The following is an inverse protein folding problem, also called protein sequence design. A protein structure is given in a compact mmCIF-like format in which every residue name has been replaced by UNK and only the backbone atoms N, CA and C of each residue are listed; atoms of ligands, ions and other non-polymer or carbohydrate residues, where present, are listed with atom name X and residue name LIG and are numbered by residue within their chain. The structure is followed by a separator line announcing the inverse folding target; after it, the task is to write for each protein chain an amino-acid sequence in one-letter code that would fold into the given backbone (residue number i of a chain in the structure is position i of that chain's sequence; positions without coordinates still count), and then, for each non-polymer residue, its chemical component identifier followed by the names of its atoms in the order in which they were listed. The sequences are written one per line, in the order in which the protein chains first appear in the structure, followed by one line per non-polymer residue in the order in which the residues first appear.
data_IF_661234775565
#
_entry.id   IF_661234775565
#
_cell.length_a   1.000
_cell.length_b   1.000
_cell.length_c   1.000
_cell.angle_alpha   90.00
_cell.angle_beta   90.00
_cell.angle_gamma   90.00
#
_symmetry.space_group_name_H-M   'P 1'
#
loop_
_entity.id
_entity.type
_entity.pdbx_description
1 polymer ?
#
# COMPACT_ATOMS: atom_id res chain seq x y z
N UNK A 1 37.89 -37.26 -29.24
CA UNK A 1 37.74 -36.03 -28.33
C UNK A 1 37.83 -34.99 -28.67
N UNK A 2 36.78 -33.66 -27.89
CA UNK A 2 36.68 -32.83 -28.77
C UNK A 2 36.75 -31.90 -27.57
N UNK A 3 37.35 -30.79 -26.59
CA UNK A 3 36.92 -29.78 -26.21
C UNK A 3 36.62 -28.46 -26.30
N UNK A 4 35.34 -28.06 -26.39
CA UNK A 4 35.31 -26.16 -26.69
C UNK A 4 35.01 -25.66 -25.56
N UNK A 5 35.72 -24.44 -25.31
CA UNK A 5 36.02 -23.57 -24.54
C UNK A 5 36.33 -22.03 -24.64
N UNK A 6 34.79 -21.58 -24.17
CA UNK A 6 34.84 -19.99 -24.29
C UNK A 6 35.90 -19.23 -24.28
N UNK A 7 36.15 -17.99 -25.09
CA UNK A 7 37.63 -17.67 -24.52
C UNK A 7 37.17 -16.46 -23.01
N UNK A 8 35.91 -15.82 -22.96
CA UNK A 8 35.90 -14.86 -21.82
C UNK A 8 35.31 -15.14 -20.58
N UNK A 9 34.65 -16.29 -20.90
CA UNK A 9 33.75 -16.96 -19.75
C UNK A 9 32.50 -17.71 -19.76
N UNK A 10 32.09 -17.97 -18.89
CA UNK A 10 30.78 -18.75 -19.17
C UNK A 10 29.80 -17.87 -17.93
N UNK A 11 28.96 -16.96 -19.05
CA UNK A 11 27.79 -15.89 -18.97
C UNK A 11 26.66 -16.50 -19.13
N UNK A 12 25.96 -15.91 -18.92
CA UNK A 12 24.33 -16.36 -19.97
C UNK A 12 24.50 -15.32 -21.08
N UNK A 13 25.35 -14.64 -21.15
CA UNK A 13 25.69 -13.74 -22.58
C UNK A 13 26.17 -14.57 -23.17
N UNK A 14 27.38 -15.39 -22.44
CA UNK A 14 28.35 -15.79 -23.39
C UNK A 14 27.83 -17.58 -24.14
N UNK A 15 26.96 -17.93 -23.11
CA UNK A 15 26.32 -19.17 -23.60
C UNK A 15 24.96 -18.48 -24.88
N UNK A 16 25.05 -17.33 -25.14
CA UNK A 16 23.52 -17.22 -25.95
C UNK A 16 22.22 -16.72 -25.45
N UNK A 17 22.25 -17.13 -24.37
CA UNK A 17 21.00 -17.22 -23.25
C UNK A 17 20.46 -15.80 -23.10
N UNK A 18 20.69 -14.97 -22.82
CA UNK A 18 20.91 -13.55 -22.93
C UNK A 18 21.20 -12.55 -24.29
N UNK A 19 20.50 -11.37 -24.39
CA UNK A 19 21.14 -10.38 -25.72
C UNK A 19 22.14 -9.33 -24.57
N UNK A 20 23.68 -9.38 -24.97
CA UNK A 20 24.45 -8.82 -24.73
C UNK A 20 25.14 -7.45 -25.20
N UNK A 21 26.43 -6.91 -25.15
CA UNK A 21 26.40 -5.90 -25.90
C UNK A 21 27.90 -7.01 -26.58
N UNK A 22 27.95 -7.86 -26.77
CA UNK A 22 29.33 -8.63 -27.12
C UNK A 22 28.58 -8.86 -28.49
N UNK A 23 29.01 -8.38 -29.48
CA UNK A 23 29.11 -8.48 -31.55
C UNK A 23 29.31 -10.24 -31.65
N UNK A 24 30.71 -10.51 -30.92
CA UNK A 24 31.06 -11.74 -31.21
C UNK A 24 31.26 -12.80 -29.99
N UNK A 25 30.85 -13.82 -30.00
CA UNK A 25 31.10 -15.28 -29.30
C UNK A 25 32.51 -16.00 -29.56
N UNK A 26 33.21 -16.09 -29.18
CA UNK A 26 34.78 -16.62 -29.36
C UNK A 26 34.46 -18.31 -28.51
N UNK A 27 34.46 -19.10 -29.31
CA UNK A 27 34.55 -20.38 -28.85
C UNK A 27 36.05 -21.32 -29.41
N UNK A 28 36.82 -21.55 -28.40
CA UNK A 28 38.28 -22.30 -28.76
C UNK A 28 37.76 -23.75 -28.90
N UNK A 29 38.19 -24.44 -30.09
CA UNK A 29 37.61 -25.84 -30.39
C UNK A 29 39.53 -26.85 -30.38
N UNK A 30 39.61 -27.41 -29.30
CA UNK A 30 40.82 -28.40 -28.91
C UNK A 30 39.97 -29.78 -29.59
N UNK A 31 41.00 -30.37 -30.28
CA UNK A 31 41.40 -31.56 -30.29
C UNK A 31 42.48 -32.55 -29.48
N UNK A 32 42.54 -34.01 -29.73
CA UNK A 32 43.78 -34.54 -29.17
C UNK A 32 44.72 -34.23 -29.65
N UNK A 33 45.90 -34.43 -28.92
CA UNK A 33 46.24 -34.54 -27.26
C UNK A 33 45.95 -33.30 -26.57
N UNK A 34 45.57 -32.67 -27.26
CA UNK A 34 45.38 -30.82 -25.92
C UNK A 34 43.87 -31.11 -25.44
N UNK A 35 43.08 -31.66 -26.22
CA UNK A 35 41.39 -32.23 -25.32
C UNK A 35 41.77 -32.99 -24.10
N UNK A 36 42.65 -34.02 -24.10
CA UNK A 36 43.10 -34.79 -23.04
C UNK A 36 43.14 -33.69 -21.35
N UNK A 37 44.15 -32.82 -21.60
CA UNK A 37 44.55 -32.13 -20.36
C UNK A 37 43.03 -31.44 -20.31
N UNK A 38 42.43 -30.60 -20.93
CA UNK A 38 41.06 -29.83 -20.35
C UNK A 38 39.91 -31.03 -19.51
N UNK A 39 39.89 -31.82 -19.95
CA UNK A 39 39.50 -33.30 -19.49
C UNK A 39 39.69 -33.32 -18.08
N UNK A 40 41.16 -33.39 -18.31
CA UNK A 40 41.68 -33.65 -17.00
C UNK A 40 41.38 -32.65 -15.74
N UNK A 41 41.46 -31.44 -16.33
CA UNK A 41 41.01 -29.84 -15.18
C UNK A 41 39.87 -29.96 -15.26
N UNK A 42 38.57 -30.49 -16.03
CA UNK A 42 37.30 -30.37 -15.71
C UNK A 42 36.78 -31.40 -15.05
N UNK A 43 37.55 -32.53 -15.15
CA UNK A 43 37.27 -33.71 -14.35
C UNK A 43 37.61 -33.14 -12.50
N UNK A 44 39.14 -32.53 -12.56
CA UNK A 44 39.52 -32.13 -10.99
C UNK A 44 38.54 -30.79 -10.10
N UNK A 45 37.57 -30.22 -11.36
CA UNK A 45 36.71 -29.28 -10.61
C UNK A 45 35.94 -29.78 -10.49
N UNK A 46 35.28 -30.18 -11.16
CA UNK A 46 33.81 -31.45 -11.32
C UNK A 46 33.56 -31.86 -10.03
N UNK A 47 34.97 -33.05 -9.87
CA UNK A 47 34.50 -33.63 -8.52
C UNK A 47 35.37 -32.92 -6.96
N UNK A 48 35.28 -31.52 -7.63
CA UNK A 48 35.98 -30.94 -5.75
C UNK A 48 34.65 -30.02 -5.36
N UNK A 49 33.88 -31.19 -4.22
CA UNK A 49 32.76 -30.59 -3.58
C UNK A 49 32.97 -29.35 -2.89
N UNK A 50 34.29 -29.13 -2.38
CA UNK A 50 34.22 -27.44 -2.12
C UNK A 50 34.25 -26.51 -2.69
N UNK A 51 33.95 -26.68 -4.24
CA UNK A 51 33.97 -25.52 -5.32
C UNK A 51 32.70 -25.70 -5.82
N UNK A 52 32.18 -26.83 -5.74
CA UNK A 52 31.10 -26.80 -6.99
C UNK A 52 30.03 -27.56 -6.53
N UNK A 53 29.05 -27.45 -6.22
CA UNK A 53 27.46 -27.79 -5.62
C UNK A 53 26.65 -28.63 -6.90
N UNK A 54 26.09 -29.45 -6.86
CA UNK A 54 24.74 -30.13 -7.35
C UNK A 54 23.54 -29.39 -7.03
N UNK A 55 22.79 -28.55 -7.84
CA UNK A 55 21.86 -27.52 -7.84
C UNK A 55 20.70 -27.99 -8.91
N UNK A 56 20.86 -29.49 -9.40
CA UNK A 56 19.91 -29.54 -10.49
C UNK A 56 18.26 -29.77 -9.97
N UNK A 57 18.19 -30.49 -8.49
CA UNK A 57 17.16 -30.51 -7.91
C UNK A 57 16.77 -28.81 -7.92
N UNK A 58 17.31 -28.18 -7.22
CA UNK A 58 16.92 -26.89 -6.86
C UNK A 58 16.26 -26.22 -8.02
N UNK A 59 17.42 -26.17 -9.15
CA UNK A 59 16.57 -25.84 -10.44
C UNK A 59 15.21 -26.44 -10.97
N UNK A 60 15.05 -27.69 -10.80
CA UNK A 60 13.87 -28.44 -11.41
C UNK A 60 12.68 -27.74 -10.25
N UNK A 61 12.71 -27.72 -9.01
CA UNK A 61 11.84 -26.74 -8.42
C UNK A 61 11.64 -25.88 -8.38
N UNK A 62 12.47 -24.85 -9.06
CA UNK A 62 12.49 -23.48 -9.56
C UNK A 62 11.53 -23.53 -10.61
N UNK A 63 12.10 -24.61 -11.58
CA UNK A 63 11.30 -24.89 -12.96
C UNK A 63 10.05 -24.95 -12.55
N UNK A 64 9.60 -25.92 -11.58
CA UNK A 64 8.33 -26.61 -11.54
C UNK A 64 6.77 -25.79 -10.98
N UNK A 65 8.02 -24.84 -9.99
CA UNK A 65 7.33 -23.74 -8.53
C UNK A 65 6.94 -22.64 -10.08
N UNK A 66 7.36 -22.35 -11.37
CA UNK A 66 7.51 -21.27 -12.01
C UNK A 66 6.48 -22.11 -13.05
N UNK A 67 5.74 -23.12 -13.66
CA UNK A 67 4.71 -23.67 -13.88
C UNK A 67 3.90 -24.52 -13.11
N UNK A 68 3.67 -24.05 -11.82
CA UNK A 68 2.84 -24.25 -11.32
C UNK A 68 1.26 -23.37 -11.37
N UNK A 69 0.16 -24.07 -11.63
CA UNK A 69 -1.07 -24.00 -11.78
C UNK A 69 -1.57 -22.83 -10.67
N UNK A 70 -1.31 -21.89 -10.52
CA UNK A 70 -2.05 -21.30 -9.36
C UNK A 70 -3.49 -20.86 -9.65
N UNK A 71 -3.95 -20.94 -8.60
CA UNK A 71 -5.82 -21.00 -8.55
C UNK A 71 -5.85 -19.36 -9.17
N UNK A 72 -7.25 -19.47 -10.01
CA UNK A 72 -7.81 -17.94 -10.06
C UNK A 72 -7.31 -16.87 -8.74
N UNK A 73 -7.65 -17.09 -7.45
CA UNK A 73 -8.02 -16.54 -6.35
C UNK A 73 -6.35 -16.15 -5.74
N UNK A 74 -5.46 -16.83 -6.15
CA UNK A 74 -3.98 -16.92 -5.63
C UNK A 74 -3.78 -15.69 -6.98
N UNK A 75 -4.29 -15.67 -8.04
CA UNK A 75 -3.74 -14.86 -9.07
C UNK A 75 -3.93 -13.62 -8.81
N UNK A 76 -5.68 -13.57 -8.41
CA UNK A 76 -6.59 -12.38 -8.05
C UNK A 76 -5.72 -11.24 -6.61
N UNK A 77 -5.26 -12.29 -5.43
CA UNK A 77 -4.63 -11.60 -4.87
C UNK A 77 -3.22 -11.11 -4.87
N UNK A 78 -2.17 -11.97 -5.98
CA UNK A 78 -1.12 -11.36 -6.33
C UNK A 78 -1.52 -10.17 -7.01
N UNK A 79 -2.03 -10.04 -7.97
CA UNK A 79 -2.69 -8.70 -9.04
C UNK A 79 -2.77 -7.59 -8.01
N UNK A 80 -3.53 -7.83 -6.97
CA UNK A 80 -4.15 -7.20 -5.93
C UNK A 80 -3.19 -6.31 -4.72
N UNK A 81 -2.21 -7.34 -4.93
CA UNK A 81 -0.82 -6.85 -3.62
C UNK A 81 -0.02 -6.17 -4.59
N UNK A 82 0.21 -6.67 -6.29
CA UNK A 82 1.06 -5.46 -6.49
C UNK A 82 0.39 -4.31 -7.32
N UNK A 83 -0.78 -4.02 -7.40
CA UNK A 83 -1.06 -2.96 -7.20
C UNK A 83 -1.32 -2.36 -6.27
N UNK A 84 -1.50 -2.38 -5.39
CA UNK A 84 -1.53 -1.98 -4.07
C UNK A 84 -0.47 -1.69 -2.90
N UNK A 85 0.35 -2.63 -3.58
CA UNK A 85 1.96 -2.88 -2.34
C UNK A 85 2.51 -1.03 -2.26
N UNK A 86 2.54 -0.19 -2.74
CA UNK A 86 2.87 0.92 -2.91
C UNK A 86 2.21 1.53 -1.71
N UNK A 87 1.30 1.20 -1.88
CA UNK A 87 0.17 2.19 -0.78
C UNK A 87 0.64 1.20 0.97
N UNK A 88 0.70 0.09 0.95
CA UNK A 88 0.36 -0.72 1.96
C UNK A 88 2.10 -0.30 2.53
N UNK A 89 3.43 -0.09 1.80
CA UNK A 89 4.72 0.59 2.49
C UNK A 89 4.41 1.88 3.01
N UNK A 90 3.08 2.56 2.56
CA UNK A 90 3.30 3.90 3.24
C UNK A 90 2.36 3.93 4.25
N UNK A 91 2.02 2.47 5.18
CA UNK A 91 0.82 2.43 5.97
C UNK A 91 2.24 1.81 7.10
N UNK A 92 3.27 2.88 7.57
CA UNK A 92 4.13 2.51 8.63
C UNK A 92 3.60 3.34 9.87
N UNK A 93 3.40 2.54 10.83
CA UNK A 93 3.28 2.91 12.46
C UNK A 93 3.83 3.82 12.35
N UNK A 94 5.06 4.53 12.23
CA UNK A 94 6.01 5.36 12.49
C UNK A 94 5.51 6.58 12.43
N UNK A 95 4.78 7.06 11.07
CA UNK A 95 4.41 7.98 10.28
C UNK A 95 2.57 8.92 10.98
N UNK A 96 2.39 7.89 12.42
CA UNK A 96 1.04 8.66 13.28
C UNK A 96 2.00 9.51 13.93
N UNK A 97 1.58 10.74 14.07
CA UNK A 97 2.01 11.73 14.93
C UNK A 97 1.41 10.90 16.45
N UNK A 98 2.35 11.21 16.87
CA UNK A 98 2.49 11.13 18.61
C UNK A 98 1.62 10.62 19.57
N UNK A 99 1.47 9.63 20.40
CA UNK A 99 0.25 9.36 21.21
C UNK A 99 0.13 10.41 21.82
N UNK A 100 0.88 11.27 22.16
CA UNK A 100 0.65 12.35 22.47
C UNK A 100 -0.76 13.76 22.64
N UNK A 101 -1.30 13.28 21.29
CA UNK A 101 -2.77 13.32 21.13
C UNK A 101 -4.04 12.92 21.72
N UNK A 102 -3.83 11.67 22.37
CA UNK A 102 -4.33 10.98 22.67
C UNK A 102 -5.79 10.76 22.06
N UNK A 103 -5.48 10.15 20.79
CA UNK A 103 -6.28 9.89 19.52
C UNK A 103 -6.88 8.34 19.85
N UNK A 104 -5.73 7.56 19.89
CA UNK A 104 -5.85 6.23 20.06
C UNK A 104 -6.67 6.07 21.68
N UNK A 105 -6.51 6.52 22.27
CA UNK A 105 -7.63 6.94 23.69
C UNK A 105 -8.82 7.46 23.66
N UNK A 106 -9.20 7.46 22.41
CA UNK A 106 -10.68 8.40 22.03
C UNK A 106 -11.76 7.40 21.96
N UNK A 107 -13.08 7.50 22.43
CA UNK A 107 -14.22 6.49 22.17
C UNK A 107 -14.18 5.89 21.01
N UNK A 108 -14.26 6.79 19.97
CA UNK A 108 -14.35 5.92 18.73
C UNK A 108 -13.81 5.24 18.49
N UNK A 109 -11.98 5.78 18.69
CA UNK A 109 -11.21 4.36 17.86
C UNK A 109 -11.67 2.71 18.57
N UNK A 110 -11.54 3.42 19.81
CA UNK A 110 -12.27 1.54 20.51
C UNK A 110 -13.04 1.05 19.84
N UNK A 111 -14.10 2.09 19.38
CA UNK A 111 -15.26 1.04 18.32
C UNK A 111 -15.02 0.97 17.70
N UNK A 112 -13.60 1.00 16.74
CA UNK A 112 -13.16 0.51 15.56
C UNK A 112 -12.58 -1.08 15.29
N UNK A 113 -13.53 -1.46 14.09
CA UNK A 113 -12.89 -2.97 14.01
C UNK A 113 -11.63 -2.67 13.66
N UNK A 114 -10.37 -3.36 13.22
CA UNK A 114 -9.04 -3.18 12.98
C UNK A 114 -9.07 -2.80 11.21
N UNK A 115 -9.69 -3.32 10.29
CA UNK A 115 -10.19 -3.05 9.11
C UNK A 115 -10.37 -1.81 9.03
N UNK A 116 -11.33 -0.88 9.97
CA UNK A 116 -11.37 0.12 9.92
C UNK A 116 -10.68 1.20 10.36
N UNK A 117 -9.86 0.95 11.70
CA UNK A 117 -8.80 1.53 12.30
C UNK A 117 -7.36 1.69 10.79
N UNK A 118 -7.45 0.40 10.33
CA UNK A 118 -6.36 0.39 9.20
C UNK A 118 -6.83 1.63 8.00
N UNK A 119 -7.95 1.45 7.76
CA UNK A 119 -8.55 2.46 7.37
C UNK A 119 -8.24 3.60 7.27
N UNK A 120 -8.64 4.10 8.58
CA UNK A 120 -8.57 5.47 9.50
C UNK A 120 -7.03 6.60 9.31
N UNK A 121 -6.20 5.55 9.28
CA UNK A 121 -4.77 5.32 9.09
C UNK A 121 -4.48 5.47 8.11
N UNK A 122 -4.83 4.55 6.87
CA UNK A 122 -4.13 5.18 5.74
C UNK A 122 -4.81 6.15 5.00
N UNK A 123 -6.33 7.09 5.10
CA UNK A 123 -7.08 7.79 5.26
C UNK A 123 -5.91 9.42 5.76
N UNK A 124 -5.85 9.10 6.97
CA UNK A 124 -4.96 10.28 7.51
C UNK A 124 -3.72 10.11 6.65
N UNK A 125 -2.51 9.38 6.39
CA UNK A 125 -1.18 9.40 5.77
C UNK A 125 -1.22 9.96 4.16
N UNK A 126 -2.89 9.63 3.72
CA UNK A 126 -3.30 10.20 2.73
C UNK A 126 -3.35 11.79 2.48
N UNK A 127 -3.95 11.92 3.63
CA UNK A 127 -4.41 13.68 3.83
C UNK A 127 -3.58 14.34 4.17
N UNK A 128 -2.53 13.89 4.40
CA UNK A 128 -0.86 14.25 4.87
C UNK A 128 -0.51 14.71 3.54
N UNK A 129 -0.68 13.47 2.60
CA UNK A 129 0.60 13.32 1.85
C UNK A 129 0.03 13.75 0.19
N UNK A 130 -1.31 14.29 0.36
CA UNK A 130 -2.01 14.48 -1.26
C UNK A 130 -3.03 15.29 -0.94
N UNK A 131 -3.13 15.75 0.19
CA UNK A 131 -4.15 16.94 0.49
C UNK A 131 -5.79 16.14 0.22
N UNK A 132 -5.93 14.55 -0.39
CA UNK A 132 -7.25 14.33 0.08
C UNK A 132 -7.17 12.77 -0.49
N UNK A 133 -8.49 12.20 0.07
CA UNK A 133 -8.41 10.67 -0.87
C UNK A 133 -9.34 10.24 -0.88
N UNK A 134 -10.35 8.97 -0.79
CA UNK A 134 -11.28 8.57 -0.98
C UNK A 134 -11.64 7.50 -0.60
N UNK A 135 -12.26 7.30 0.24
CA UNK A 135 -13.00 6.16 0.77
C UNK A 135 -14.29 5.35 0.20
N UNK A 136 -13.64 3.96 -0.19
CA UNK A 136 -14.34 3.62 -1.76
C UNK A 136 -14.63 1.82 -0.67
N UNK A 137 -15.15 1.77 0.66
CA UNK A 137 -15.65 0.36 1.18
C UNK A 137 -17.02 0.58 0.69
N UNK A 138 -17.77 -0.94 0.57
CA UNK A 138 -19.44 -1.38 0.69
C UNK A 138 -20.02 -0.51 1.23
N UNK A 139 -21.18 -0.83 1.17
CA UNK A 139 -22.67 -0.28 1.88
C UNK A 139 -21.99 -0.98 3.32
N UNK A 140 -22.39 -0.28 4.44
CA UNK A 140 -22.90 -1.11 5.63
C UNK A 140 -21.94 -1.40 6.41
N UNK A 141 -20.15 -1.08 6.01
CA UNK A 141 -19.03 -1.33 6.48
C UNK A 141 -18.53 0.13 7.57
N UNK A 142 -19.51 0.82 7.62
CA UNK A 142 -19.55 1.77 9.24
C UNK A 142 -18.35 2.70 8.33
N UNK A 143 -18.79 3.47 6.88
CA UNK A 143 -17.78 4.55 6.70
C UNK A 143 -18.06 5.76 7.68
N UNK A 144 -18.85 6.06 8.37
CA UNK A 144 -19.22 7.13 8.73
C UNK A 144 -18.40 6.73 10.17
N UNK A 145 -18.11 6.11 10.88
CA UNK A 145 -17.34 5.44 11.83
C UNK A 145 -15.57 5.53 11.33
N UNK A 146 -15.25 5.07 10.35
CA UNK A 146 -14.07 5.36 9.88
C UNK A 146 -14.01 6.65 9.57
N UNK A 147 -14.45 7.82 8.91
CA UNK A 147 -14.30 9.16 8.95
C UNK A 147 -14.71 9.94 10.05
N UNK A 148 -15.40 9.41 10.79
CA UNK A 148 -15.39 10.39 12.57
C UNK A 148 -14.27 9.98 13.17
N UNK A 149 -13.44 8.84 12.71
CA UNK A 149 -12.18 8.72 13.59
C UNK A 149 -10.95 9.68 13.02
N UNK A 150 -11.47 10.03 11.84
CA UNK A 150 -10.32 11.08 10.83
C UNK A 150 -10.73 12.36 11.66
N UNK A 151 -11.95 12.66 11.66
CA UNK A 151 -12.23 13.78 12.18
C UNK A 151 -11.85 14.05 13.38
N UNK A 152 -11.73 13.09 14.71
CA UNK A 152 -11.00 13.26 15.52
C UNK A 152 -9.84 13.67 15.85
N UNK A 153 -9.06 13.05 15.06
CA UNK A 153 -7.48 13.41 14.71
C UNK A 153 -7.16 14.73 14.49
N UNK A 154 -7.91 14.95 13.42
CA UNK A 154 -7.48 16.52 13.24
C UNK A 154 -8.34 17.47 14.60
N UNK A 155 -9.54 17.02 14.75
CA UNK A 155 -9.69 18.45 16.18
C UNK A 155 -8.91 18.15 17.48
N UNK A 156 -8.56 16.90 17.53
CA UNK A 156 -6.74 16.72 18.29
C UNK A 156 -6.09 17.70 18.33
N UNK A 157 -5.91 17.93 17.32
CA UNK A 157 -4.71 18.94 16.57
C UNK A 157 -5.16 20.34 16.33
N UNK A 158 -6.41 20.74 17.18
CA UNK A 158 -6.90 22.21 16.97
C UNK A 158 -7.42 22.24 15.04
N UNK A 159 -7.44 21.46 14.51
CA UNK A 159 -7.84 21.90 13.09
C UNK A 159 -9.45 21.83 13.31
N UNK A 160 -10.06 22.45 12.22
CA UNK A 160 -11.56 23.16 12.01
C UNK A 160 -12.03 22.03 10.82
N UNK A 161 -13.08 21.41 11.14
CA UNK A 161 -13.46 20.58 10.29
C UNK A 161 -15.14 20.56 9.71
N UNK A 162 -15.27 20.63 8.21
CA UNK A 162 -16.41 20.54 7.65
C UNK A 162 -16.87 19.34 6.94
N UNK A 163 -18.11 18.95 7.59
CA UNK A 163 -18.44 18.00 7.22
C UNK A 163 -19.43 18.32 5.87
N UNK A 164 -19.85 17.73 4.66
CA UNK A 164 -20.38 18.17 3.43
C UNK A 164 -21.40 16.75 3.52
N UNK A 165 -22.63 16.87 3.66
CA UNK A 165 -23.59 15.43 3.38
C UNK A 165 -25.06 15.97 2.83
N UNK A 166 -25.83 14.74 1.95
CA UNK A 166 -26.93 15.12 1.42
C UNK A 166 -28.00 15.17 2.83
N UNK A 167 -28.63 16.21 2.39
CA UNK A 167 -29.71 16.76 3.57
C UNK A 167 -30.30 15.11 4.54
N UNK A 168 -30.56 14.38 3.65
CA UNK A 168 -30.97 13.04 4.29
C UNK A 168 -30.42 12.57 5.25
N UNK A 169 -28.84 12.54 5.25
CA UNK A 169 -28.08 12.26 6.36
C UNK A 169 -27.47 13.03 7.66
N UNK A 170 -28.00 14.36 7.47
CA UNK A 170 -27.62 15.45 8.72
C UNK A 170 -28.20 15.39 9.75
N UNK A 171 -29.35 14.06 10.43
CA UNK A 171 -29.52 13.76 11.66
C UNK A 171 -28.29 12.38 12.18
N UNK A 172 -28.13 11.99 11.30
CA UNK A 172 -26.71 11.14 11.39
C UNK A 172 -25.50 12.04 11.80
N UNK A 173 -25.31 12.83 11.30
CA UNK A 173 -24.14 13.77 11.86
C UNK A 173 -24.01 14.66 12.87
N UNK A 174 -25.25 15.35 12.93
CA UNK A 174 -26.01 15.47 14.31
C UNK A 174 -25.88 14.91 15.57
N UNK A 175 -26.24 13.81 15.30
CA UNK A 175 -26.27 13.10 16.74
C UNK A 175 -25.01 12.70 17.31
N UNK A 176 -23.56 12.48 15.94
CA UNK A 176 -22.42 12.47 17.10
C UNK A 176 -22.06 13.58 17.77
N UNK A 177 -22.40 14.50 17.04
CA UNK A 177 -21.83 16.17 17.58
C UNK A 177 -22.66 16.34 19.01
N UNK A 178 -23.75 15.80 19.22
CA UNK A 178 -24.67 16.49 19.74
C UNK A 178 -24.20 16.34 21.15
N UNK A 179 -24.70 16.49 22.74
CA UNK A 179 -24.69 16.45 23.62
C UNK A 179 -25.43 15.45 24.40
N UNK A 180 -26.43 14.88 23.68
CA UNK A 180 -27.27 14.05 23.98
C UNK A 180 -27.05 12.42 24.76
N UNK A 181 -27.88 12.02 25.32
CA UNK A 181 -27.48 10.74 26.28
C UNK A 181 -27.42 9.63 24.74
N UNK A 182 -28.32 9.42 23.94
CA UNK A 182 -28.36 8.78 22.44
C UNK A 182 -27.13 8.87 21.83
N UNK A 183 -26.08 9.75 21.98
CA UNK A 183 -24.63 10.10 21.43
C UNK A 183 -23.49 8.91 22.44
N UNK A 184 -23.26 7.65 21.30
CA UNK A 184 -22.51 6.70 21.57
C UNK A 184 -21.17 7.16 21.78
N UNK A 185 -20.85 8.66 21.39
CA UNK A 185 -19.44 9.14 21.12
C UNK A 185 -19.29 10.43 21.90
N UNK A 186 -19.94 10.66 22.95
CA UNK A 186 -20.38 12.24 23.49
C UNK A 186 -19.41 12.47 24.45
N UNK A 187 -18.19 11.77 24.99
CA UNK A 187 -17.04 12.02 25.53
C UNK A 187 -16.09 12.57 24.42
N UNK A 188 -15.98 11.84 23.62
CA UNK A 188 -15.21 12.64 22.23
C UNK A 188 -15.13 14.24 21.91
N UNK A 189 -16.45 14.26 22.38
CA UNK A 189 -16.97 15.65 21.93
C UNK A 189 -16.69 16.35 20.72
N UNK A 190 -16.92 15.99 19.39
CA UNK A 190 -16.79 16.09 18.37
C UNK A 190 -17.39 17.75 18.08
N UNK A 191 -16.40 18.13 17.01
CA UNK A 191 -17.50 19.67 16.95
C UNK A 191 -17.53 20.17 16.40
N UNK A 192 -16.98 19.32 14.98
CA UNK A 192 -17.07 19.58 13.26
C UNK A 192 -18.39 20.39 13.00
N UNK A 193 -18.20 21.17 11.68
CA UNK A 193 -19.53 21.79 11.03
C UNK A 193 -20.28 20.89 10.21
N UNK A 194 -21.11 21.12 10.11
CA UNK A 194 -22.46 20.37 8.86
C UNK A 194 -22.96 21.42 8.26
N UNK A 195 -22.53 21.02 6.54
CA UNK A 195 -23.62 21.45 5.50
C UNK A 195 -23.82 20.63 4.25
N UNK A 196 -24.63 21.17 3.51
CA UNK A 196 -25.22 20.21 2.53
C UNK A 196 -24.23 20.84 1.27
N UNK A 197 -24.33 19.92 0.69
CA UNK A 197 -23.79 19.68 -0.97
C UNK A 197 -24.11 21.01 -1.50
N UNK A 198 -26.01 21.09 -1.72
CA UNK A 198 -26.21 22.55 -2.40
C UNK A 198 -26.01 23.74 -1.75
N UNK A 199 -25.44 23.60 -0.70
CA UNK A 199 -25.59 24.93 0.11
C UNK A 199 -23.95 25.71 -0.51
N UNK A 200 -22.95 25.16 -1.02
CA UNK A 200 -21.83 25.46 -2.26
C UNK A 200 -22.22 26.12 -3.20
N UNK A 201 -23.75 26.25 -3.47
CA UNK A 201 -24.32 27.15 -4.60
C UNK A 201 -25.02 28.27 -4.10
N UNK A 202 -24.91 28.31 -2.76
CA UNK A 202 -25.53 29.54 -2.44
C UNK A 202 -25.27 30.28 -1.75
N UNK A 203 -24.93 31.93 -1.98
CA UNK A 203 -24.66 33.18 -2.08
C UNK A 203 -25.14 33.74 -0.72
N UNK A 204 -26.29 33.30 -0.14
CA UNK A 204 -26.73 33.97 1.22
C UNK A 204 -27.64 32.91 2.11
N UNK A 205 -28.30 33.42 2.87
CA UNK A 205 -28.75 32.83 3.96
C UNK A 205 -28.29 31.96 4.83
N UNK A 206 -28.83 31.13 5.56
CA UNK A 206 -28.76 30.37 6.87
C UNK A 206 -28.96 28.82 6.74
N UNK A 207 -27.52 27.87 6.75
CA UNK A 207 -28.10 26.75 7.08
C UNK A 207 -26.79 25.85 8.01
N UNK A 208 -27.60 25.02 9.12
CA UNK A 208 -27.32 24.69 10.14
C UNK A 208 -26.39 25.12 11.56
N UNK A 209 -27.26 26.79 11.12
CA UNK A 209 -26.42 27.87 12.27
C UNK A 209 -25.48 28.80 11.95
N UNK A 210 -24.85 28.48 10.12
CA UNK A 210 -23.87 29.16 9.58
C UNK A 210 -23.99 30.47 8.69
N UNK A 211 -24.06 31.41 8.37
CA UNK A 211 -24.29 32.19 7.88
C UNK A 211 -23.53 31.93 6.23
N UNK A 212 -24.25 31.35 5.05
CA UNK A 212 -23.20 31.56 3.95
C UNK A 212 -23.09 32.12 3.77
N UNK A 213 -23.13 33.45 3.60
CA UNK A 213 -22.76 35.08 2.99
C UNK A 213 -21.53 35.19 3.81
N UNK A 214 -21.22 35.17 4.77
CA UNK A 214 -20.14 35.45 5.43
C UNK A 214 -19.35 34.22 6.06
N UNK A 215 -19.57 33.25 5.49
CA UNK A 215 -18.70 31.89 5.49
C UNK A 215 -17.33 32.20 4.97
N UNK A 216 -15.76 32.32 5.70
CA UNK A 216 -14.98 31.75 5.33
C UNK A 216 -14.16 30.27 4.86
N UNK A 217 -14.30 29.84 3.75
CA UNK A 217 -14.04 28.68 3.72
C UNK A 217 -12.31 28.35 3.89
N UNK A 218 -12.03 29.00 4.15
CA UNK A 218 -10.29 28.97 4.50
C UNK A 218 -9.93 28.50 6.13
N UNK A 219 -11.34 28.81 6.76
CA UNK A 219 -10.74 28.71 8.27
C UNK A 219 -11.04 26.84 8.03
N UNK A 220 -11.49 26.39 7.10
CA UNK A 220 -11.69 24.68 7.21
C UNK A 220 -10.07 23.97 6.87
N UNK A 221 -9.61 23.26 7.87
CA UNK A 221 -8.43 22.62 7.71
C UNK A 221 -8.70 20.92 6.86
N UNK A 222 -9.80 20.78 7.18
CA UNK A 222 -10.62 19.60 6.79
C UNK A 222 -12.03 19.52 6.14
N UNK A 223 -12.34 19.13 4.80
CA UNK A 223 -13.59 18.97 4.48
C UNK A 223 -14.20 18.11 3.87
#
# INVERSE_FOLDING_TARGET
DKAYMPVTGFTTVELGCERGDNAYTMINKFQAPYSAQYLTLFNQVWNDNAKMQVVTEKVLDSIANAYKENSPEFIYFVTLYNIFSEFLEDISEDVLPNEATGFKSSVIWNKLYNFQRDAALAIINKLEKYNGCILADSVGLGKTYTALSVIKYYENRNKSVLVLCPKKLHDNWVTYRSNYVNNPLVADRLRYDILYHTDLSRSSGTSNGLDLEHINWGNYDLV
#
